data_IF_381435603063
#
_entry.id   IF_381435603063
#
_cell.length_a   1.000
_cell.length_b   1.000
_cell.length_c   1.000
_cell.angle_alpha   90.00
_cell.angle_beta   90.00
_cell.angle_gamma   90.00
#
_symmetry.space_group_name_H-M   'P 1'
#
loop_
_entity.id
_entity.type
_entity.pdbx_description
1 polymer ?
#
# COMPACT_ATOMS: atom_id res chain seq x y z
N UNK A 1 34.78 26.37 7.33
CA UNK A 1 33.29 25.45 7.76
C UNK A 1 32.60 26.25 8.15
N UNK A 2 31.28 27.14 7.48
CA UNK A 2 30.06 27.49 8.44
C UNK A 2 29.20 26.00 8.15
N UNK A 3 29.31 25.87 9.83
CA UNK A 3 28.19 24.76 10.19
C UNK A 3 26.92 25.53 9.67
N UNK A 4 26.47 24.69 8.68
CA UNK A 4 24.75 25.21 8.26
C UNK A 4 24.16 24.95 9.84
N UNK A 5 23.40 25.88 9.97
CA UNK A 5 22.47 25.61 10.91
C UNK A 5 21.21 25.50 10.68
N UNK A 6 21.45 24.19 11.12
CA UNK A 6 19.54 23.23 10.77
C UNK A 6 18.83 23.54 11.69
N UNK A 7 18.19 25.43 11.15
CA UNK A 7 16.70 25.25 11.91
C UNK A 7 16.14 23.92 12.39
N UNK A 8 15.96 22.78 11.85
CA UNK A 8 14.98 22.22 12.04
C UNK A 8 15.68 21.28 13.16
N UNK A 9 16.69 20.96 13.36
CA UNK A 9 17.80 20.54 14.29
C UNK A 9 17.41 21.16 15.62
N UNK A 10 17.85 22.57 15.61
CA UNK A 10 17.35 23.28 16.85
C UNK A 10 16.03 23.16 16.79
N UNK A 11 14.85 23.42 16.09
CA UNK A 11 13.55 23.07 16.68
C UNK A 11 12.87 21.80 17.38
N UNK A 12 13.65 21.33 16.79
CA UNK A 12 13.46 19.85 17.65
C UNK A 12 14.51 19.69 18.80
N UNK A 13 15.35 19.99 18.78
CA UNK A 13 16.03 20.11 20.22
C UNK A 13 15.22 20.59 21.50
N UNK A 14 14.94 21.87 21.15
CA UNK A 14 14.15 22.96 22.08
C UNK A 14 12.90 22.49 22.57
N UNK A 15 12.04 21.55 21.22
CA UNK A 15 10.77 20.36 21.43
C UNK A 15 11.33 19.18 22.79
N UNK A 16 12.41 18.62 22.12
CA UNK A 16 12.87 17.22 22.65
C UNK A 16 13.18 18.06 24.80
N UNK A 17 13.80 18.93 24.76
CA UNK A 17 14.05 19.91 25.87
C UNK A 17 12.87 19.98 26.47
N UNK A 18 11.87 20.67 26.09
CA UNK A 18 10.90 20.86 26.62
C UNK A 18 9.54 19.19 26.70
N UNK A 19 9.73 18.77 26.39
CA UNK A 19 9.68 17.01 27.19
C UNK A 19 10.30 16.01 27.73
N UNK A 20 11.71 16.64 27.89
CA UNK A 20 12.13 16.11 28.49
C UNK A 20 12.17 16.97 30.59
N UNK A 21 11.82 18.17 30.51
CA UNK A 21 11.45 18.73 31.08
C UNK A 21 10.22 18.46 32.15
N UNK A 22 9.47 18.01 30.92
CA UNK A 22 7.75 17.62 31.48
C UNK A 22 7.48 15.97 32.05
N UNK A 23 8.38 15.01 31.54
CA UNK A 23 9.02 13.77 32.14
C UNK A 23 9.67 13.94 33.81
N UNK A 24 10.23 15.19 33.47
CA UNK A 24 11.11 15.27 34.84
C UNK A 24 10.23 16.11 36.09
N UNK A 25 9.39 16.42 35.71
CA UNK A 25 7.86 17.01 36.43
C UNK A 25 7.06 15.89 36.73
N UNK A 26 6.69 14.84 35.69
CA UNK A 26 5.61 14.10 36.54
C UNK A 26 6.53 12.73 36.91
N UNK A 27 7.94 13.10 36.64
CA UNK A 27 8.46 11.88 37.70
C UNK A 27 8.43 12.24 39.17
N UNK A 28 8.29 13.38 39.30
CA UNK A 28 8.53 14.01 40.44
C UNK A 28 7.14 13.76 41.33
N UNK A 29 6.00 14.50 40.16
CA UNK A 29 4.59 14.08 40.82
C UNK A 29 4.58 12.67 41.59
N UNK A 30 5.17 11.62 40.48
CA UNK A 30 4.74 10.50 40.55
C UNK A 30 5.37 9.75 42.05
N UNK A 31 6.83 10.63 42.28
CA UNK A 31 8.11 10.20 43.50
C UNK A 31 7.13 10.80 44.97
N UNK A 32 6.19 11.75 44.54
CA UNK A 32 5.81 12.60 46.16
C UNK A 32 4.63 11.69 46.04
N UNK A 33 3.55 11.35 44.74
CA UNK A 33 2.54 10.50 45.36
C UNK A 33 2.50 8.90 45.84
N UNK A 34 3.71 8.58 45.41
CA UNK A 34 4.35 7.28 46.41
C UNK A 34 4.75 7.12 47.32
N UNK A 35 5.54 8.82 48.41
CA UNK A 35 5.93 8.57 49.25
C UNK A 35 4.02 9.19 50.24
N UNK A 36 3.93 9.84 49.79
CA UNK A 36 2.10 10.50 50.39
C UNK A 36 1.56 8.83 50.67
N UNK A 37 1.07 7.76 49.19
CA UNK A 37 0.20 6.94 49.62
C UNK A 37 0.77 5.76 50.85
N UNK A 38 2.36 5.64 50.27
CA UNK A 38 3.31 4.83 52.03
C UNK A 38 2.57 5.16 53.31
N UNK A 39 2.58 6.79 53.40
CA UNK A 39 2.07 7.80 54.46
C UNK A 39 0.64 7.12 54.76
N UNK A 40 -0.39 7.62 53.56
CA UNK A 40 -1.80 7.11 53.77
C UNK A 40 -2.08 5.86 54.47
N UNK A 41 -1.38 4.80 54.00
CA UNK A 41 -1.67 3.53 54.13
C UNK A 41 -0.89 2.96 55.81
N UNK A 42 0.11 3.98 55.82
CA UNK A 42 0.06 3.63 57.72
C UNK A 42 -1.15 4.04 58.49
N UNK A 43 -1.17 5.41 58.09
CA UNK A 43 -2.69 6.16 58.87
C UNK A 43 -4.32 5.72 58.66
N UNK A 44 -4.23 4.44 57.76
CA UNK A 44 -5.26 3.68 57.59
C UNK A 44 -5.05 2.50 58.54
N UNK A 45 -4.18 2.07 58.77
CA UNK A 45 -3.80 1.14 59.66
C UNK A 45 -3.63 1.46 60.89
N UNK A 46 -3.66 2.71 61.06
CA UNK A 46 -3.71 2.92 62.52
C UNK A 46 -5.65 4.00 62.68
N UNK A 47 -6.36 3.81 61.72
CA UNK A 47 -8.07 3.98 61.58
C UNK A 47 -8.07 5.40 61.21
N UNK A 48 -6.71 6.27 61.05
CA UNK A 48 -7.05 7.64 60.74
C UNK A 48 -7.77 8.15 59.32
N UNK A 49 -7.35 6.93 58.57
CA UNK A 49 -7.83 7.46 57.04
C UNK A 49 -8.63 6.48 56.16
N UNK A 50 -9.66 6.51 55.67
CA UNK A 50 -11.40 5.81 54.64
C UNK A 50 -9.90 5.09 54.11
N UNK A 51 -10.35 3.81 53.29
CA UNK A 51 -10.12 2.91 52.64
C UNK A 51 -10.39 3.52 51.00
N UNK A 52 -11.17 4.49 50.94
CA UNK A 52 -11.90 5.27 49.53
C UNK A 52 -10.47 6.56 49.35
N UNK A 53 -9.81 6.97 50.70
CA UNK A 53 -8.77 8.01 50.12
C UNK A 53 -7.58 7.33 49.91
N UNK A 54 -7.28 5.70 49.80
CA UNK A 54 -6.18 4.91 49.61
C UNK A 54 -6.55 5.11 47.87
N UNK A 55 -7.58 3.98 47.69
CA UNK A 55 -8.29 4.06 46.69
C UNK A 55 -8.09 5.31 45.92
N UNK A 56 -8.49 6.40 45.87
CA UNK A 56 -8.58 7.68 45.35
C UNK A 56 -7.21 7.83 44.54
N UNK A 57 -6.02 7.80 45.44
CA UNK A 57 -4.39 7.88 45.59
C UNK A 57 -3.79 6.98 44.89
N UNK A 58 -4.37 5.36 44.73
CA UNK A 58 -3.54 4.50 44.10
C UNK A 58 -4.46 4.84 42.37
N UNK A 59 -5.16 5.59 42.19
CA UNK A 59 -5.86 5.76 40.82
C UNK A 59 -5.15 7.00 40.05
N UNK A 60 -5.45 8.14 41.41
CA UNK A 60 -4.35 9.40 40.43
C UNK A 60 -2.76 8.89 40.19
N UNK A 61 -2.08 7.96 40.97
CA UNK A 61 -0.47 7.04 40.84
C UNK A 61 -0.69 6.52 39.65
N UNK A 62 -1.83 5.77 39.50
CA UNK A 62 -2.00 4.90 38.00
C UNK A 62 -1.94 5.94 37.09
N UNK A 63 -2.61 6.73 36.76
CA UNK A 63 -2.53 7.88 35.52
C UNK A 63 -1.91 8.70 35.41
N UNK A 64 -0.90 8.93 36.44
CA UNK A 64 0.39 9.67 36.35
C UNK A 64 1.08 8.74 35.97
N UNK A 65 1.46 7.59 36.19
CA UNK A 65 2.26 6.41 35.62
C UNK A 65 1.99 6.12 33.88
N UNK A 66 0.58 6.67 33.82
CA UNK A 66 0.53 6.22 32.11
C UNK A 66 0.74 7.43 31.35
N UNK A 67 0.71 8.84 32.22
CA UNK A 67 1.08 10.28 31.54
C UNK A 67 2.63 9.63 31.38
N UNK A 68 3.08 9.29 32.42
CA UNK A 68 4.70 9.04 32.12
C UNK A 68 5.40 8.31 31.17
N UNK A 69 4.78 7.23 30.97
CA UNK A 69 4.83 6.41 29.94
C UNK A 69 4.42 6.83 28.26
N UNK A 70 3.51 7.89 28.31
CA UNK A 70 3.32 8.41 27.67
C UNK A 70 4.05 9.30 26.93
N UNK A 71 4.49 10.10 27.87
CA UNK A 71 5.64 11.00 27.58
C UNK A 71 7.38 10.36 26.73
N UNK A 72 7.29 9.52 27.84
CA UNK A 72 8.85 8.77 27.21
C UNK A 72 8.94 8.21 25.99
N UNK A 73 7.28 7.71 25.28
CA UNK A 73 7.00 7.15 24.18
C UNK A 73 7.08 8.62 23.03
N UNK A 74 6.94 9.50 23.33
CA UNK A 74 7.01 10.95 22.66
C UNK A 74 8.60 11.37 22.58
N UNK A 75 9.15 11.43 23.91
CA UNK A 75 10.73 11.49 24.07
C UNK A 75 11.30 10.87 22.88
N UNK A 76 11.07 9.31 22.30
CA UNK A 76 11.30 8.26 22.09
C UNK A 76 11.48 8.73 20.35
N UNK A 77 10.03 8.78 19.72
CA UNK A 77 9.66 9.46 18.38
C UNK A 77 10.66 10.80 18.18
N UNK A 78 10.14 11.65 18.65
CA UNK A 78 11.05 12.62 18.73
C UNK A 78 12.65 12.82 19.02
N UNK A 79 13.38 11.95 19.58
CA UNK A 79 14.73 11.68 19.14
C UNK A 79 14.70 10.53 17.74
N UNK A 80 14.46 9.55 17.21
CA UNK A 80 14.01 9.50 16.39
C UNK A 80 13.92 9.88 14.92
N UNK A 81 13.12 11.28 14.72
CA UNK A 81 12.72 12.07 14.16
C UNK A 81 14.47 13.22 13.98
N UNK A 82 14.93 13.44 14.85
CA UNK A 82 16.51 13.96 15.27
C UNK A 82 17.18 13.57 14.70
N UNK A 83 17.32 12.04 14.37
CA UNK A 83 18.36 11.43 13.85
C UNK A 83 18.32 11.72 12.65
N UNK A 84 17.43 11.45 11.85
CA UNK A 84 16.59 11.07 10.57
C UNK A 84 16.63 12.89 9.76
N UNK A 85 16.86 14.13 10.47
CA UNK A 85 16.79 14.94 10.18
C UNK A 85 18.53 15.02 10.29
N UNK A 86 19.23 14.61 11.37
CA UNK A 86 20.36 15.19 11.64
C UNK A 86 21.10 14.07 9.83
N UNK A 87 20.88 12.56 9.86
CA UNK A 87 21.23 12.09 8.52
C UNK A 87 21.10 12.97 6.97
N UNK A 88 19.64 13.03 7.13
CA UNK A 88 18.94 14.17 6.19
C UNK A 88 19.73 15.41 5.67
N UNK A 89 20.49 16.03 6.27
CA UNK A 89 21.09 17.14 6.91
C UNK A 89 22.23 17.21 6.60
N UNK A 90 22.80 16.08 5.89
CA UNK A 90 24.42 15.50 5.49
C UNK A 90 24.45 15.73 3.89
N UNK A 91 24.76 17.26 3.09
CA UNK A 91 24.92 17.15 1.87
C UNK A 91 24.89 15.83 1.24
N UNK A 92 25.93 15.09 1.58
CA UNK A 92 26.69 13.92 0.84
C UNK A 92 25.23 12.22 0.54
N UNK A 93 24.82 12.54 1.96
CA UNK A 93 23.47 11.73 2.16
C UNK A 93 22.60 11.89 1.16
N UNK A 94 22.37 13.07 1.47
CA UNK A 94 21.12 13.93 0.11
C UNK A 94 21.52 13.20 -0.97
N UNK A 95 22.78 14.03 -1.45
CA UNK A 95 22.64 13.04 -2.73
C UNK A 95 22.51 11.83 -3.06
N UNK A 96 23.60 10.74 -2.28
CA UNK A 96 23.54 9.49 -2.52
C UNK A 96 22.11 8.66 -2.56
N UNK A 97 20.98 9.26 -1.50
CA UNK A 97 19.90 9.51 -1.69
C UNK A 97 18.88 9.63 -3.19
N UNK A 98 19.09 10.95 -3.28
CA UNK A 98 18.56 11.54 -4.65
C UNK A 98 19.16 9.77 -5.84
N UNK A 99 20.24 10.11 -6.05
CA UNK A 99 21.05 9.21 -6.76
C UNK A 99 20.31 7.49 -6.76
N UNK A 100 20.29 7.22 -5.59
CA UNK A 100 19.56 5.74 -5.25
C UNK A 100 17.93 5.93 -5.79
N UNK A 101 16.99 7.00 -5.42
CA UNK A 101 16.06 7.03 -6.23
C UNK A 101 15.68 7.19 -7.42
N UNK A 102 16.24 7.98 -7.86
CA UNK A 102 16.52 8.01 -9.84
C UNK A 102 16.87 6.75 -10.21
N UNK A 103 18.11 5.87 -9.91
CA UNK A 103 18.27 4.52 -10.23
C UNK A 103 16.94 3.43 -9.90
N UNK A 104 16.25 3.65 -9.13
CA UNK A 104 15.02 3.06 -8.93
C UNK A 104 13.84 3.31 -10.07
N UNK A 105 13.25 4.66 -9.67
CA UNK A 105 12.63 4.92 -10.86
C UNK A 105 12.95 4.64 -12.08
N UNK A 106 14.27 4.99 -12.33
CA UNK A 106 14.88 4.25 -14.00
C UNK A 106 14.41 2.86 -14.10
N UNK A 107 14.72 2.00 -13.40
CA UNK A 107 14.09 0.58 -13.03
C UNK A 107 13.09 0.40 -13.22
N UNK A 108 11.87 1.55 -12.60
CA UNK A 108 10.56 1.15 -12.66
C UNK A 108 9.78 1.30 -13.81
N UNK A 109 10.55 2.79 -14.49
CA UNK A 109 10.20 3.17 -15.67
C UNK A 109 10.60 1.75 -16.94
N UNK A 110 11.79 1.71 -16.66
CA UNK A 110 12.28 0.24 -17.61
C UNK A 110 11.56 -0.65 -17.54
N UNK A 111 10.93 -0.88 -16.55
CA UNK A 111 10.02 -1.94 -16.32
C UNK A 111 8.82 -1.88 -17.07
N UNK A 112 7.94 -0.58 -16.86
CA UNK A 112 6.47 -0.05 -17.37
C UNK A 112 6.56 -0.37 -18.90
N UNK A 113 7.54 -0.64 -19.72
CA UNK A 113 7.70 -0.63 -20.88
C UNK A 113 7.95 -1.88 -21.22
N UNK A 114 8.28 -2.88 -20.30
CA UNK A 114 8.51 -4.47 -20.54
C UNK A 114 7.05 -4.97 -20.77
N UNK A 115 6.64 -4.00 -19.35
CA UNK A 115 4.74 -5.04 -19.27
C UNK A 115 4.10 -3.78 -20.40
N UNK A 116 4.03 -2.71 -20.93
CA UNK A 116 3.19 -2.72 -22.15
C UNK A 116 3.52 -3.45 -23.39
N UNK A 117 4.56 -3.62 -24.07
CA UNK A 117 5.08 -4.60 -24.69
C UNK A 117 4.81 -6.58 -24.49
N UNK A 118 4.54 -6.37 -23.39
CA UNK A 118 3.91 -7.99 -22.89
C UNK A 118 2.03 -7.90 -23.02
N UNK A 119 1.81 -7.19 -22.63
CA UNK A 119 0.38 -6.72 -22.96
C UNK A 119 -0.02 -6.59 -24.43
N UNK A 120 1.01 -5.63 -25.13
CA UNK A 120 0.54 -5.73 -26.70
C UNK A 120 0.52 -6.87 -27.08
N UNK A 121 1.58 -7.59 -26.87
CA UNK A 121 1.32 -9.34 -27.97
C UNK A 121 0.36 -9.85 -27.04
N UNK A 122 0.32 -10.08 -26.02
CA UNK A 122 -0.61 -10.46 -25.68
C UNK A 122 -2.11 -10.59 -26.26
N UNK A 123 -2.39 -9.15 -26.46
CA UNK A 123 -3.68 -8.88 -27.24
C UNK A 123 -3.69 -9.45 -28.86
N UNK A 124 -2.15 -9.08 -29.26
CA UNK A 124 -2.28 -9.93 -30.71
C UNK A 124 -2.63 -11.14 -30.76
N UNK A 125 -1.66 -12.29 -30.04
CA UNK A 125 -2.03 -13.15 -30.05
C UNK A 125 -3.16 -13.60 -29.73
N UNK A 126 -4.02 -13.16 -29.15
CA UNK A 126 -5.63 -13.16 -28.75
C UNK A 126 -6.72 -12.80 -29.72
N UNK A 127 -6.39 -11.90 -30.37
CA UNK A 127 -6.68 -11.31 -31.66
C UNK A 127 -6.67 -12.41 -32.79
N UNK A 128 -5.27 -13.15 -33.11
CA UNK A 128 -5.15 -13.86 -34.23
C UNK A 128 -5.91 -15.38 -33.57
N UNK A 129 -6.00 -15.15 -32.59
CA UNK A 129 -6.66 -16.65 -32.10
C UNK A 129 -8.43 -16.56 -32.62
N UNK A 130 -8.46 -15.36 -32.02
CA UNK A 130 -9.95 -14.86 -32.51
C UNK A 130 -10.04 -14.84 -34.41
N UNK A 131 -8.96 -14.71 -35.40
CA UNK A 131 -9.47 -14.70 -36.64
C UNK A 131 -9.21 -15.98 -37.38
N UNK A 132 -8.47 -16.98 -36.65
CA UNK A 132 -8.41 -18.04 -36.85
C UNK A 132 -10.44 -18.77 -36.49
N UNK A 133 -10.43 -18.85 -35.22
CA UNK A 133 -12.30 -18.82 -35.39
C UNK A 133 -12.58 -18.20 -36.12
N UNK A 134 -12.58 -17.33 -36.87
CA UNK A 134 -13.51 -16.16 -37.15
C UNK A 134 -14.05 -17.20 -39.15
N UNK A 135 -12.48 -17.45 -39.36
CA UNK A 135 -11.97 -18.50 -40.61
C UNK A 135 -13.33 -19.50 -40.74
N UNK A 136 -13.15 -20.59 -39.73
CA UNK A 136 -14.05 -21.16 -39.70
C UNK A 136 -15.50 -21.15 -39.21
N UNK A 137 -15.73 -20.05 -38.79
CA UNK A 137 -17.34 -19.55 -39.11
C UNK A 137 -17.64 -19.02 -40.27
N UNK A 138 -16.48 -18.40 -40.98
CA UNK A 138 -16.52 -18.20 -42.74
C UNK A 138 -16.69 -19.29 -43.47
N UNK A 139 -15.85 -20.60 -43.03
CA UNK A 139 -16.18 -21.58 -43.85
C UNK A 139 -17.79 -22.27 -43.51
N UNK A 140 -17.71 -22.60 -42.57
CA UNK A 140 -19.57 -22.66 -42.38
C UNK A 140 -20.58 -21.98 -42.63
N UNK A 141 -20.43 -21.11 -42.70
CA UNK A 141 -21.44 -19.97 -43.30
C UNK A 141 -21.71 -20.52 -45.18
N UNK A 142 -20.63 -20.31 -45.53
CA UNK A 142 -20.74 -20.34 -46.85
C UNK A 142 -21.00 -22.00 -47.36
N UNK A 143 -20.63 -22.31 -46.76
CA UNK A 143 -20.81 -24.24 -46.50
C UNK A 143 -22.31 -24.14 -46.54
N UNK A 144 -23.08 -23.67 -45.46
CA UNK A 144 -24.36 -23.57 -45.00
C UNK A 144 -25.32 -23.13 -46.50
N UNK A 145 -25.03 -21.68 -47.05
CA UNK A 145 -25.51 -20.83 -47.93
C UNK A 145 -25.63 -21.93 -48.76
N UNK A 146 -24.02 -22.76 -49.36
CA UNK A 146 -24.28 -23.52 -50.59
C UNK A 146 -25.54 -24.75 -50.40
N UNK A 147 -25.24 -25.45 -49.32
CA UNK A 147 -26.56 -26.54 -48.79
C UNK A 147 -27.81 -26.00 -48.81
N UNK A 148 -28.06 -24.65 -48.51
CA UNK A 148 -29.12 -23.89 -48.58
C UNK A 148 -29.78 -23.77 -50.06
N UNK A 149 -28.56 -23.36 -50.79
CA UNK A 149 -28.91 -23.10 -52.10
C UNK A 149 -29.48 -24.40 -52.98
N UNK A 150 -28.70 -25.67 -52.58
CA UNK A 150 -29.30 -26.65 -53.14
C UNK A 150 -30.34 -27.58 -52.90
N UNK A 151 -31.20 -27.07 -51.95
CA UNK A 151 -32.56 -27.48 -51.13
C UNK A 151 -32.48 -28.19 -50.09
N UNK A 152 -30.73 -28.29 -49.16
CA UNK A 152 -30.71 -29.43 -47.71
C UNK A 152 -30.79 -27.82 -46.63
N UNK A 153 -31.05 -28.68 -45.66
CA UNK A 153 -30.88 -28.14 -44.02
C UNK A 153 -29.22 -27.77 -43.70
N UNK A 154 -29.04 -26.73 -43.74
CA UNK A 154 -28.26 -25.94 -43.37
C UNK A 154 -27.34 -26.04 -42.09
N UNK A 155 -28.30 -26.18 -41.18
CA UNK A 155 -27.80 -26.63 -39.54
C UNK A 155 -26.92 -27.62 -39.05
N UNK A 156 -26.70 -28.88 -40.15
CA UNK A 156 -26.20 -29.65 -39.91
C UNK A 156 -24.69 -30.22 -39.68
N UNK A 157 -23.90 -29.22 -40.29
CA UNK A 157 -22.65 -29.69 -41.07
C UNK A 157 -21.73 -28.79 -40.37
N UNK A 158 -21.73 -27.47 -40.02
CA UNK A 158 -20.66 -27.04 -39.01
C UNK A 158 -20.57 -28.12 -37.91
N UNK A 159 -19.21 -28.11 -37.72
CA UNK A 159 -18.26 -28.42 -37.14
C UNK A 159 -17.76 -26.93 -36.56
N UNK A 160 -17.97 -26.63 -34.81
CA UNK A 160 -17.63 -25.93 -34.09
C UNK A 160 -16.08 -26.26 -33.57
N UNK A 161 -15.25 -25.69 -33.82
CA UNK A 161 -14.02 -25.60 -33.42
C UNK A 161 -13.95 -26.22 -31.61
N UNK A 162 -13.04 -27.20 -31.65
CA UNK A 162 -12.78 -28.10 -29.80
C UNK A 162 -12.59 -26.24 -29.42
N UNK A 163 -13.10 -25.34 -28.81
CA UNK A 163 -12.44 -24.29 -27.90
C UNK A 163 -11.85 -24.85 -26.65
N UNK A 164 -10.82 -24.70 -26.67
CA UNK A 164 -10.10 -24.49 -24.91
C UNK A 164 -9.76 -23.48 -24.08
N UNK A 165 -10.21 -23.25 -23.04
CA UNK A 165 -10.43 -22.15 -22.60
C UNK A 165 -9.18 -21.64 -22.14
N UNK A 166 -8.92 -20.49 -23.32
CA UNK A 166 -7.48 -19.58 -23.06
C UNK A 166 -7.86 -18.33 -21.92
N UNK A 167 -8.93 -17.94 -21.78
CA UNK A 167 -9.08 -17.17 -20.44
C UNK A 167 -9.81 -18.40 -18.97
N UNK A 168 -9.03 -18.43 -18.56
CA UNK A 168 -9.31 -19.28 -16.75
C UNK A 168 -10.09 -18.26 -15.83
N UNK A 169 -11.21 -18.78 -15.18
CA UNK A 169 -11.75 -17.92 -14.84
C UNK A 169 -11.31 -17.48 -13.24
N UNK A 170 -10.24 -16.24 -13.39
CA UNK A 170 -9.45 -15.48 -12.35
C UNK A 170 -10.01 -14.22 -13.15
N UNK A 171 -10.25 -13.23 -13.05
CA UNK A 171 -10.22 -11.95 -13.61
C UNK A 171 -9.41 -10.80 -12.57
N UNK A 172 -8.60 -10.58 -13.07
CA UNK A 172 -8.10 -9.38 -12.19
C UNK A 172 -8.87 -8.17 -12.38
N UNK A 173 -9.21 -7.50 -11.31
CA UNK A 173 -10.70 -6.34 -11.21
C UNK A 173 -9.85 -5.28 -11.78
N UNK A 174 -10.55 -4.49 -12.47
CA UNK A 174 -10.50 -3.31 -13.18
C UNK A 174 -9.41 -2.61 -12.78
N UNK A 175 -9.39 -1.96 -11.56
CA UNK A 175 -8.78 -1.13 -10.94
C UNK A 175 -6.71 -1.80 -11.01
N UNK A 176 -6.67 -3.37 -11.29
CA UNK A 176 -5.82 -3.64 -10.94
C UNK A 176 -5.29 -4.25 -12.54
N UNK A 177 -6.05 -4.04 -13.49
CA UNK A 177 -5.77 -4.58 -15.33
C UNK A 177 -5.27 -3.11 -15.56
N UNK A 178 -3.60 -3.29 -16.34
CA UNK A 178 -3.18 -2.57 -16.82
C UNK A 178 -4.26 -2.06 -18.24
N UNK A 179 -5.24 -1.46 -18.52
CA UNK A 179 -6.46 -1.20 -19.59
C UNK A 179 -6.87 -2.55 -19.96
N UNK A 180 -6.37 -3.63 -19.98
CA UNK A 180 -6.93 -4.79 -20.46
C UNK A 180 -8.20 -5.56 -19.19
N UNK A 181 -8.96 -4.76 -19.32
CA UNK A 181 -9.91 -5.64 -18.89
C UNK A 181 -11.26 -6.89 -19.11
N UNK A 182 -11.60 -7.86 -18.84
CA UNK A 182 -12.09 -9.14 -19.32
C UNK A 182 -12.97 -8.66 -20.40
N UNK A 183 -13.62 -7.17 -20.64
CA UNK A 183 -14.13 -7.20 -21.96
C UNK A 183 -13.59 -6.60 -23.20
N UNK A 184 -12.32 -5.94 -22.87
CA UNK A 184 -11.00 -6.00 -24.03
C UNK A 184 -10.68 -7.06 -24.20
N UNK A 185 -10.64 -8.01 -23.45
CA UNK A 185 -9.94 -9.65 -23.78
C UNK A 185 -11.69 -10.12 -24.77
N UNK A 186 -12.35 -10.16 -24.36
CA UNK A 186 -13.52 -10.72 -24.92
C UNK A 186 -13.66 -10.13 -26.27
N UNK A 187 -13.46 -8.65 -26.47
CA UNK A 187 -13.89 -7.92 -28.03
C UNK A 187 -12.93 -8.45 -28.40
N UNK A 188 -11.15 -8.44 -28.17
CA UNK A 188 -9.99 -9.06 -29.47
C UNK A 188 -10.23 -10.14 -30.10
N UNK A 189 -11.16 -10.69 -28.84
CA UNK A 189 -11.30 -12.36 -29.17
C UNK A 189 -12.03 -12.62 -30.07
N UNK A 190 -13.25 -11.74 -29.96
CA UNK A 190 -14.95 -11.74 -31.07
C UNK A 190 -14.52 -11.04 -31.92
N UNK A 191 -13.85 -9.63 -32.15
CA UNK A 191 -13.89 -9.33 -33.40
C UNK A 191 -12.51 -9.70 -34.46
N UNK A 192 -11.31 -10.78 -33.81
CA UNK A 192 -9.99 -10.90 -34.67
C UNK A 192 -8.90 -9.24 -34.56
N UNK A 193 -9.19 -8.57 -33.64
CA UNK A 193 -8.70 -7.14 -33.79
C UNK A 193 -8.19 -6.87 -32.42
N UNK A 194 -6.80 -5.53 -32.34
CA UNK A 194 -6.68 -5.09 -30.87
C UNK A 194 -7.34 -3.77 -30.97
N UNK A 195 -8.33 -3.40 -30.10
CA UNK A 195 -8.87 -2.02 -29.98
C UNK A 195 -7.83 -0.97 -29.97
N UNK A 196 -8.06 0.20 -31.12
CA UNK A 196 -7.07 1.42 -30.77
C UNK A 196 -6.96 1.77 -29.56
N UNK A 197 -5.90 1.92 -29.32
CA UNK A 197 -5.16 2.92 -28.08
C UNK A 197 -4.75 1.89 -27.13
N UNK A 198 -4.86 0.49 -27.40
CA UNK A 198 -4.19 -0.65 -26.44
C UNK A 198 -3.07 -1.36 -27.31
N UNK A 199 -2.89 -1.44 -28.56
CA UNK A 199 -2.09 -1.93 -29.39
C UNK A 199 -1.13 -0.96 -29.26
N UNK A 200 0.09 -0.98 -29.08
CA UNK A 200 0.92 0.00 -29.05
C UNK A 200 1.88 0.30 -30.73
N UNK A 201 2.19 1.64 -30.50
CA UNK A 201 2.85 1.95 -31.61
C UNK A 201 4.41 1.03 -31.29
#
# INVERSE_FOLDING_TARGET
MKLIKNEKLEKINARLKEVEAKRDAIQSEVDEIEAALSQSVALYAMGEVDEKDIQAAKQLLHEKKIEFAEVEEMISRIRAVRKTVAIESIPFVKESRKKKVAAIQKKYVDQIEHVHKARAKFLEELAALGKIKNEVGSINFEYNDLMQELGGKGDVYGAAINERTVISGGFTSPTYCLGVDERTQKQSYASGSVPHGLGGN
#
